data_IF_391076463521
#
_entry.id   IF_391076463521
#
_cell.length_a   1.000
_cell.length_b   1.000
_cell.length_c   1.000
_cell.angle_alpha   90.00
_cell.angle_beta   90.00
_cell.angle_gamma   90.00
#
_symmetry.space_group_name_H-M   'P 1'
#
loop_
_entity.id
_entity.type
_entity.pdbx_description
1 polymer ?
#
# COMPACT_ATOMS: atom_id res chain seq x y z
N UNK A 1 -10.67 -9.59 15.53
CA UNK A 1 -9.76 -9.14 14.65
C UNK A 1 -8.79 -10.33 14.42
N UNK A 2 -8.35 -10.79 12.65
CA UNK A 2 -7.16 -11.39 12.44
C UNK A 2 -5.72 -11.29 13.57
N UNK A 3 -5.72 -9.80 13.33
CA UNK A 3 -4.39 -9.44 13.78
C UNK A 3 -4.73 -9.71 15.44
N UNK A 4 -5.85 -9.52 16.04
CA UNK A 4 -5.60 -10.49 17.59
C UNK A 4 -5.56 -11.27 17.63
N UNK A 5 -5.55 -12.05 17.25
CA UNK A 5 -5.57 -13.52 16.87
C UNK A 5 -3.90 -13.92 16.82
N UNK A 6 -3.25 -13.11 15.94
CA UNK A 6 -1.93 -13.35 15.56
C UNK A 6 -1.17 -12.85 16.77
N UNK A 7 -1.64 -11.99 17.30
CA UNK A 7 -0.75 -10.91 18.80
C UNK A 7 -0.93 -12.38 19.49
N UNK A 8 -1.98 -13.06 20.30
CA UNK A 8 -2.47 -13.58 20.89
C UNK A 8 -1.56 -15.13 20.91
N UNK A 9 -1.61 -15.56 19.27
CA UNK A 9 -0.71 -16.47 19.38
C UNK A 9 0.49 -15.97 20.16
N UNK A 10 1.12 -15.00 18.97
CA UNK A 10 2.92 -14.34 19.93
C UNK A 10 2.95 -14.14 21.38
N UNK A 11 1.73 -13.89 21.69
CA UNK A 11 2.01 -13.84 23.35
C UNK A 11 1.83 -14.73 24.63
N UNK A 12 1.31 -15.51 23.96
CA UNK A 12 0.97 -16.91 24.74
C UNK A 12 1.64 -18.01 24.43
N UNK A 13 1.64 -18.75 22.94
CA UNK A 13 2.02 -19.57 22.21
C UNK A 13 3.38 -19.50 21.98
N UNK A 14 3.55 -18.73 20.71
CA UNK A 14 5.31 -18.44 20.43
C UNK A 14 5.65 -17.53 20.27
N UNK A 15 6.59 -16.90 20.63
CA UNK A 15 7.12 -15.29 20.86
C UNK A 15 7.69 -15.05 19.92
N UNK A 16 8.33 -16.37 18.99
CA UNK A 16 9.02 -15.92 17.92
C UNK A 16 8.49 -15.40 16.73
N UNK A 17 6.94 -15.78 16.60
CA UNK A 17 6.33 -15.31 15.69
C UNK A 17 6.52 -13.96 15.14
N UNK A 18 6.74 -13.62 13.99
CA UNK A 18 7.26 -12.17 13.72
C UNK A 18 6.18 -11.57 12.39
N UNK A 19 5.77 -10.36 12.59
CA UNK A 19 4.66 -9.94 11.69
C UNK A 19 4.75 -8.46 12.02
N UNK A 20 4.34 -7.51 11.36
CA UNK A 20 4.41 -6.10 11.54
C UNK A 20 2.71 -5.34 11.57
N UNK A 21 2.52 -4.28 12.17
CA UNK A 21 1.85 -4.01 12.98
C UNK A 21 1.97 -2.44 13.42
N UNK A 22 0.94 -1.73 13.12
CA UNK A 22 1.21 -0.63 14.05
C UNK A 22 -0.25 0.06 14.62
N UNK A 23 -1.15 1.06 13.62
CA UNK A 23 -2.63 1.48 13.72
C UNK A 23 -3.67 0.71 14.45
N UNK A 24 -3.94 -0.49 14.00
CA UNK A 24 -5.10 -1.48 14.48
C UNK A 24 -6.32 -0.81 13.91
N UNK A 25 -6.30 0.25 12.65
CA UNK A 25 -7.27 0.75 12.51
C UNK A 25 -7.78 0.85 10.89
N UNK A 26 -6.49 0.09 9.82
CA UNK A 26 -6.34 -0.11 8.69
C UNK A 26 -5.90 1.45 8.04
N UNK A 27 -5.12 2.30 8.94
CA UNK A 27 -4.65 3.17 7.98
C UNK A 27 -3.18 3.08 7.71
N UNK A 28 -2.52 2.11 8.32
CA UNK A 28 -0.76 2.22 8.52
C UNK A 28 -0.35 1.28 7.11
N UNK A 29 -1.22 0.32 6.91
CA UNK A 29 -1.03 -0.69 5.68
C UNK A 29 0.03 -2.00 6.53
N UNK A 30 0.60 -1.89 7.55
CA UNK A 30 1.77 -2.24 7.95
C UNK A 30 1.06 -3.85 8.08
N UNK A 31 0.31 -4.12 8.57
CA UNK A 31 -0.33 -5.53 8.86
C UNK A 31 -0.97 -5.90 7.64
N UNK A 32 -0.86 -5.79 6.27
CA UNK A 32 -0.87 -6.49 5.16
C UNK A 32 -0.48 -7.77 5.12
N UNK A 33 -1.39 -9.07 4.67
CA UNK A 33 -1.00 -10.16 4.70
C UNK A 33 -1.85 -10.61 4.02
N UNK A 34 -1.73 -12.28 3.19
CA UNK A 34 -2.68 -13.12 2.64
C UNK A 34 -3.42 -13.83 3.64
N UNK A 35 -4.97 -13.78 3.59
CA UNK A 35 -5.40 -14.30 4.92
C UNK A 35 -7.13 -15.21 3.82
N UNK A 36 -6.44 -16.33 3.85
CA UNK A 36 -7.29 -17.57 3.38
C UNK A 36 -7.43 -17.26 1.79
N UNK A 37 -6.38 -17.08 1.15
CA UNK A 37 -6.21 -16.67 -0.54
C UNK A 37 -6.52 -15.14 -0.54
N UNK A 38 -6.99 -13.85 -0.17
CA UNK A 38 -7.21 -12.40 -0.20
C UNK A 38 -6.32 -11.83 0.39
N UNK A 39 -5.49 -10.94 -0.68
CA UNK A 39 -4.14 -9.95 0.15
C UNK A 39 -5.15 -9.07 1.13
N UNK A 40 -5.11 -8.90 2.17
CA UNK A 40 -5.72 -7.81 3.01
C UNK A 40 -5.16 -7.34 4.63
N UNK A 41 -5.94 -6.61 5.07
CA UNK A 41 -4.85 -5.93 6.56
C UNK A 41 -5.81 -6.61 7.69
N UNK A 42 -4.80 -7.15 8.28
CA UNK A 42 -5.48 -8.39 9.70
C UNK A 42 -5.84 -7.43 10.92
N UNK A 43 -5.65 -6.09 10.76
CA UNK A 43 -6.62 -5.49 11.93
C UNK A 43 -7.97 -5.32 11.24
N UNK A 44 -8.52 -5.53 10.06
CA UNK A 44 -10.15 -4.80 9.96
C UNK A 44 -10.33 -6.08 9.38
N UNK A 45 -9.67 -7.31 8.88
CA UNK A 45 -10.25 -8.65 8.54
C UNK A 45 -11.07 -9.40 10.04
N UNK A 46 -12.43 -9.43 10.28
CA UNK A 46 -13.41 -9.98 10.87
C UNK A 46 -12.93 -11.38 11.39
N UNK A 47 -13.03 -11.78 12.68
CA UNK A 47 -12.79 -13.66 12.21
C UNK A 47 -13.57 -14.28 11.75
N UNK A 48 -15.25 -13.52 12.71
CA UNK A 48 -16.39 -14.36 12.11
C UNK A 48 -16.29 -14.65 10.17
N UNK A 49 -15.65 -14.09 9.75
CA UNK A 49 -15.88 -14.40 7.95
C UNK A 49 -15.06 -15.45 7.94
N UNK A 50 -14.49 -16.47 8.92
CA UNK A 50 -13.83 -17.51 8.53
C UNK A 50 -14.27 -18.80 8.79
N UNK A 51 -14.40 -19.94 7.99
CA UNK A 51 -15.37 -20.59 8.25
C UNK A 51 -14.99 -21.90 8.80
N UNK A 52 -13.91 -22.21 9.34
CA UNK A 52 -13.40 -23.06 10.01
C UNK A 52 -11.77 -23.04 10.30
N UNK A 53 -11.10 -23.11 9.49
CA UNK A 53 -8.95 -22.72 9.98
C UNK A 53 -8.82 -21.41 9.09
N UNK A 54 -8.04 -20.64 9.54
CA UNK A 54 -7.72 -19.43 9.15
C UNK A 54 -6.27 -19.95 8.94
N UNK A 55 -6.09 -19.32 7.46
CA UNK A 55 -4.49 -20.07 6.63
C UNK A 55 -3.65 -18.22 6.48
N UNK A 56 -2.61 -17.95 7.14
CA UNK A 56 -2.60 -16.70 6.92
C UNK A 56 -1.23 -17.13 6.36
N UNK A 57 -0.80 -16.33 5.38
CA UNK A 57 0.38 -16.47 4.98
C UNK A 57 0.84 -14.75 4.40
N UNK A 58 2.16 -14.78 3.87
CA UNK A 58 2.96 -13.29 4.07
C UNK A 58 2.63 -12.56 2.57
N UNK A 59 2.34 -11.54 2.53
CA UNK A 59 2.13 -10.92 1.20
C UNK A 59 2.63 -11.88 -0.14
N UNK A 60 1.76 -12.40 -1.18
CA UNK A 60 2.49 -13.51 -2.33
C UNK A 60 3.60 -12.42 -3.11
N UNK A 61 4.40 -13.14 -3.57
CA UNK A 61 5.15 -12.52 -5.11
C UNK A 61 6.55 -11.33 -4.58
N UNK A 62 6.44 -11.66 -2.93
CA UNK A 62 7.58 -10.81 -2.34
C UNK A 62 8.67 -11.53 -1.69
N UNK A 63 10.15 -11.47 -1.66
CA UNK A 63 10.54 -11.91 -0.52
C UNK A 63 10.19 -11.98 0.80
N UNK A 64 10.45 -13.31 1.29
CA UNK A 64 9.51 -13.14 3.15
C UNK A 64 11.44 -13.40 3.73
N UNK A 65 11.67 -12.11 4.68
CA UNK A 65 12.40 -11.70 5.22
C UNK A 65 12.28 -12.87 6.61
N UNK A 66 11.12 -13.27 6.75
CA UNK A 66 10.92 -14.01 8.25
C UNK A 66 9.48 -13.91 8.15
N UNK A 67 8.65 -14.99 8.67
CA UNK A 67 7.57 -15.32 8.94
C UNK A 67 6.13 -14.69 8.38
N UNK A 68 5.78 -13.59 8.31
CA UNK A 68 4.70 -12.74 8.01
C UNK A 68 5.59 -11.40 7.70
N UNK A 69 6.26 -11.41 7.32
CA UNK A 69 7.42 -10.25 7.05
C UNK A 69 8.22 -10.33 5.61
N UNK A 70 7.49 -9.27 4.51
CA UNK A 70 7.64 -9.51 3.54
C UNK A 70 9.19 -8.14 3.32
N UNK A 71 9.69 -8.69 2.22
CA UNK A 71 10.75 -7.26 1.91
C UNK A 71 10.00 -6.32 0.57
N UNK A 72 9.47 -4.79 1.21
CA UNK A 72 9.24 -4.29 0.37
C UNK A 72 9.83 -3.66 -0.28
N UNK A 73 11.33 -3.63 -0.48
CA UNK A 73 12.22 -2.78 -0.78
C UNK A 73 12.12 -2.29 -2.39
N UNK A 74 11.62 -3.33 -3.11
CA UNK A 74 11.20 -3.27 -4.52
C UNK A 74 10.42 -2.43 -4.64
N UNK A 75 8.95 -2.41 -3.92
CA UNK A 75 8.25 -1.64 -4.56
C UNK A 75 8.41 0.35 -3.87
N UNK A 76 9.46 0.09 -2.70
CA UNK A 76 9.47 1.21 -2.21
C UNK A 76 10.62 1.99 -3.29
N UNK A 77 11.49 1.07 -4.35
CA UNK A 77 12.40 1.32 -5.34
C UNK A 77 11.75 1.83 -6.61
N UNK A 78 10.74 1.33 -6.81
CA UNK A 78 9.66 2.16 -7.69
C UNK A 78 8.98 3.19 -7.62
N UNK A 79 8.64 3.25 -6.16
CA UNK A 79 7.97 4.49 -5.60
C UNK A 79 8.65 5.77 -5.83
N UNK A 80 9.98 5.65 -5.15
CA UNK A 80 10.92 6.70 -5.36
C UNK A 80 11.22 6.95 -6.63
N UNK A 81 11.25 6.19 -7.68
CA UNK A 81 11.50 6.42 -9.33
C UNK A 81 10.55 7.40 -10.14
N UNK A 82 9.16 7.26 -9.14
CA UNK A 82 8.33 8.12 -9.60
C UNK A 82 8.24 9.43 -9.22
N UNK A 83 9.54 10.05 -8.03
CA UNK A 83 9.80 10.98 -7.51
C UNK A 83 8.24 11.47 -7.49
N UNK A 84 7.37 10.65 -6.02
CA UNK A 84 5.85 11.25 -5.56
C UNK A 84 6.02 12.05 -4.36
N UNK A 85 6.70 13.07 -4.68
CA UNK A 85 6.60 14.28 -3.95
C UNK A 85 6.53 15.74 -4.44
N UNK A 86 5.85 16.85 -3.51
CA UNK A 86 5.50 18.14 -4.39
C UNK A 86 6.71 18.06 -5.03
N UNK A 87 6.72 18.77 -6.49
CA UNK A 87 7.89 19.57 -6.86
C UNK A 87 7.63 20.62 -7.83
N UNK A 88 8.58 21.58 -7.29
CA UNK A 88 7.62 23.22 -7.52
C UNK A 88 8.78 24.07 -8.34
N UNK A 89 8.40 23.56 -10.02
CA UNK A 89 9.36 24.45 -10.46
C UNK A 89 9.31 25.87 -11.05
N UNK A 90 7.72 26.16 -11.02
CA UNK A 90 7.88 27.64 -10.59
C UNK A 90 7.19 28.18 -9.07
N UNK A 91 8.14 29.46 -8.80
CA UNK A 91 7.52 29.98 -7.41
C UNK A 91 6.28 31.21 -7.85
N UNK A 92 5.28 30.60 -7.53
CA UNK A 92 4.11 31.02 -7.91
C UNK A 92 4.63 32.89 -7.26
N UNK A 93 3.66 33.51 -7.47
CA UNK A 93 3.94 35.48 -7.68
C UNK A 93 3.09 35.15 -5.69
N UNK A 94 2.23 34.46 -5.80
CA UNK A 94 1.36 34.50 -4.97
C UNK A 94 2.38 33.25 -3.62
N UNK A 95 2.22 33.81 -2.18
CA UNK A 95 2.41 32.20 -0.89
C UNK A 95 1.93 30.91 -1.15
N UNK A 96 0.84 30.78 -2.12
CA UNK A 96 0.39 29.76 -2.17
C UNK A 96 -0.28 29.03 -3.88
N UNK A 97 0.07 27.82 -4.21
CA UNK A 97 -0.08 27.02 -5.25
C UNK A 97 -1.92 26.60 -5.08
N UNK A 98 -2.39 27.87 -5.68
CA UNK A 98 -3.80 26.97 -5.68
C UNK A 98 -4.33 25.59 -6.72
N UNK A 99 -5.39 25.07 -5.83
CA UNK A 99 -5.51 23.98 -6.86
C UNK A 99 -7.70 24.31 -7.27
N UNK A 100 -7.81 24.07 -8.02
CA UNK A 100 -9.35 23.88 -8.67
C UNK A 100 -10.26 22.82 -7.52
N UNK A 101 -11.16 23.18 -7.38
CA UNK A 101 -12.35 22.25 -6.84
C UNK A 101 -12.31 20.66 -7.54
N UNK A 102 -12.56 20.95 -8.90
CA UNK A 102 -12.71 20.26 -9.83
C UNK A 102 -11.02 19.67 -10.01
N UNK A 103 -10.27 19.73 -10.23
CA UNK A 103 -8.91 19.00 -10.34
C UNK A 103 -8.61 17.71 -8.81
N UNK A 104 -9.39 18.74 -7.39
CA UNK A 104 -9.17 18.10 -6.38
C UNK A 104 -10.44 16.74 -6.39
N UNK A 105 -11.35 16.80 -6.64
CA UNK A 105 -11.92 15.95 -6.85
C UNK A 105 -11.91 14.69 -7.42
N UNK A 106 -10.91 15.03 -8.76
CA UNK A 106 -10.11 13.58 -9.30
C UNK A 106 -9.71 13.25 -8.35
N UNK A 107 -8.76 13.67 -7.36
CA UNK A 107 -8.16 13.10 -6.52
C UNK A 107 -9.19 11.79 -5.40
N UNK A 108 -10.18 12.22 -4.94
CA UNK A 108 -11.10 11.18 -4.17
C UNK A 108 -10.85 9.88 -4.93
N UNK A 109 -10.89 9.30 -3.85
CA UNK A 109 -10.49 7.35 -4.16
C UNK A 109 -8.99 7.51 -4.30
N UNK A 110 -7.82 8.04 -4.72
CA UNK A 110 -6.71 8.28 -5.03
C UNK A 110 -6.03 8.08 -3.83
N UNK A 111 -6.07 9.34 -3.13
CA UNK A 111 -5.14 9.84 -1.75
C UNK A 111 -5.57 8.85 -0.79
N UNK A 112 -6.54 8.06 -0.44
CA UNK A 112 -6.85 7.12 -0.10
C UNK A 112 -5.60 5.96 0.26
N UNK A 113 -4.86 5.67 -0.78
CA UNK A 113 -3.86 4.73 -0.78
C UNK A 113 -3.12 5.11 0.33
N UNK A 114 -2.36 3.20 1.34
CA UNK A 114 -1.98 3.55 2.46
C UNK A 114 -0.41 2.73 2.39
N UNK A 115 -0.16 2.74 0.79
CA UNK A 115 0.52 2.15 0.22
C UNK A 115 1.17 0.36 0.59
N UNK A 116 -0.36 0.18 1.02
CA UNK A 116 -0.19 -1.33 2.18
C UNK A 116 0.48 -2.25 1.18
N UNK A 117 0.71 -2.65 -0.29
CA UNK A 117 1.10 -3.49 -1.00
C UNK A 117 0.24 -4.78 -1.45
N UNK A 118 -1.33 -4.84 -0.62
CA UNK A 118 -1.95 -5.27 -1.20
C UNK A 118 -2.58 -5.66 -2.63
N UNK A 119 -2.41 -4.65 -3.38
CA UNK A 119 -3.16 -4.81 -4.75
C UNK A 119 -1.94 -5.03 -5.35
N UNK A 120 -0.30 -4.77 -5.34
CA UNK A 120 0.77 -4.74 -6.48
C UNK A 120 0.75 -6.32 -6.22
N UNK A 121 0.75 -6.92 -4.98
CA UNK A 121 0.46 -8.17 -4.68
C UNK A 121 -0.28 -9.37 -4.92
N UNK A 122 -1.78 -8.67 -5.62
CA UNK A 122 -2.72 -9.22 -6.29
C UNK A 122 -2.43 -9.29 -7.48
N UNK A 123 -1.44 -8.85 -8.20
CA UNK A 123 -1.89 -8.40 -9.74
C UNK A 123 -0.99 -9.44 -10.83
N UNK A 124 -1.42 -10.11 -11.20
CA UNK A 124 -0.46 -10.74 -11.98
C UNK A 124 0.63 -10.76 -13.32
N UNK A 125 0.11 -8.77 -13.37
CA UNK A 125 1.31 -8.50 -14.47
C UNK A 125 2.66 -8.26 -13.61
N UNK A 126 2.15 -7.41 -12.60
CA UNK A 126 3.24 -7.32 -11.31
C UNK A 126 3.90 -8.96 -10.37
N UNK A 127 3.29 -10.02 -10.65
CA UNK A 127 4.11 -11.22 -10.22
C UNK A 127 5.47 -11.48 -11.33
N UNK A 128 4.47 -11.04 -13.08
CA UNK A 128 5.70 -11.93 -13.98
C UNK A 128 6.87 -10.71 -14.60
N UNK A 129 6.68 -9.38 -14.10
CA UNK A 129 7.51 -8.53 -14.48
C UNK A 129 7.76 -7.34 -13.79
N UNK A 130 7.73 -7.45 -12.09
CA UNK A 130 8.53 -6.69 -11.37
C UNK A 130 9.08 -5.58 -11.13
N UNK A 131 10.51 -6.11 -12.40
CA UNK A 131 11.44 -5.72 -12.67
C UNK A 131 10.96 -4.30 -13.63
N UNK A 132 9.94 -4.40 -14.41
CA UNK A 132 9.75 -3.57 -15.39
C UNK A 132 8.60 -2.53 -15.11
N UNK A 133 7.36 -3.48 -14.43
CA UNK A 133 5.82 -3.18 -14.47
C UNK A 133 5.70 -2.54 -12.99
N UNK A 134 5.69 -0.99 -13.01
CA UNK A 134 5.49 -0.61 -11.50
C UNK A 134 4.42 -0.74 -10.40
N UNK A 135 3.51 -1.50 -11.28
CA UNK A 135 2.26 -2.15 -10.62
C UNK A 135 1.22 -1.19 -10.13
N UNK A 136 0.23 -1.45 -9.52
CA UNK A 136 -1.10 -0.82 -9.18
C UNK A 136 -1.00 0.35 -8.38
N UNK A 137 -0.29 0.21 -6.99
CA UNK A 137 0.05 1.03 -6.31
C UNK A 137 0.77 2.25 -6.70
N UNK A 138 1.97 1.53 -7.61
CA UNK A 138 2.80 2.88 -7.88
C UNK A 138 2.28 3.84 -8.69
N UNK A 139 1.45 3.04 -9.60
CA UNK A 139 0.93 3.79 -10.75
C UNK A 139 -0.62 5.18 -10.67
N UNK A 140 -0.72 4.36 -8.97
CA UNK A 140 -1.75 5.26 -8.85
C UNK A 140 -1.28 6.58 -8.28
N UNK A 141 0.01 6.69 -7.41
CA UNK A 141 0.92 7.43 -6.83
C UNK A 141 1.01 8.56 -8.04
N UNK A 142 1.31 7.80 -9.21
CA UNK A 142 1.79 8.85 -10.37
C UNK A 142 1.10 9.34 -10.81
N UNK A 143 -0.35 8.94 -11.15
CA UNK A 143 -1.60 9.96 -11.69
C UNK A 143 -2.02 10.73 -10.44
N UNK A 144 -1.51 10.25 -9.24
CA UNK A 144 -1.97 11.12 -7.88
C UNK A 144 -1.22 12.70 -8.25
N UNK A 145 0.04 12.21 -8.38
CA UNK A 145 1.33 13.19 -8.41
C UNK A 145 1.38 14.28 -9.18
N UNK A 146 0.74 13.67 -10.79
CA UNK A 146 0.64 14.71 -11.77
C UNK A 146 -0.30 15.48 -11.54
N UNK A 147 -1.49 15.01 -10.70
CA UNK A 147 -2.61 16.10 -10.65
C UNK A 147 -2.57 17.32 -9.36
N UNK A 148 -1.33 16.61 -8.58
CA UNK A 148 -0.72 18.00 -7.91
C UNK A 148 0.36 18.79 -8.28
N UNK A 149 1.16 18.36 -9.13
CA UNK A 149 2.77 18.64 -9.50
C UNK A 149 2.80 19.49 -10.76
N UNK A 150 1.53 19.44 -12.02
CA UNK A 150 2.15 19.56 -13.25
C UNK A 150 0.48 20.05 -13.65
N UNK A 151 0.52 21.41 -14.18
CA UNK A 151 -0.26 21.37 -15.87
C UNK A 151 0.62 20.22 -16.44
N UNK A 152 -0.73 19.49 -17.50
CA UNK A 152 -0.52 18.38 -18.28
C UNK A 152 0.35 19.04 -19.53
N UNK A 153 1.41 18.29 -20.01
CA UNK A 153 2.07 19.28 -20.92
C UNK A 153 1.45 19.52 -22.25
N UNK A 154 -0.15 19.04 -22.40
CA UNK A 154 -1.02 19.55 -23.47
C UNK A 154 -1.84 20.72 -22.74
N UNK A 155 -1.93 21.57 -21.72
CA UNK A 155 -2.43 22.65 -21.94
C UNK A 155 -1.34 23.74 -21.72
N UNK A 156 -0.35 23.97 -22.34
CA UNK A 156 0.38 24.51 -22.71
C UNK A 156 0.64 25.12 -24.08
#
# INVERSE_FOLDING_TARGET
MVLDAIMKIKNEIDPTLTFRRSCREGICGSCAMNIDGTNTLACTKPIEDVKKEIKIYPLPHMPVIKDLVTNLKTLYKQLASIKPWLNITKKSDTDENLQSREDRAKLDGLYECILCACCSTSCPSYWWNSDKYLGPAVLLQSYSCLLYTSPSPRDS
#
